data_IF_338285358499
#
_entry.id   IF_338285358499
#
_cell.length_a   1.000
_cell.length_b   1.000
_cell.length_c   1.000
_cell.angle_alpha   90.00
_cell.angle_beta   90.00
_cell.angle_gamma   90.00
#
_symmetry.space_group_name_H-M   'P 1'
#
loop_
_entity.id
_entity.type
_entity.pdbx_description
1 polymer ?
#
# COMPACT_ATOMS: atom_id res chain seq x y z
N UNK A 1 17.65 24.59 -47.16
CA UNK A 1 15.82 24.62 -46.98
C UNK A 1 15.97 23.33 -47.20
N UNK A 2 15.64 22.26 -46.22
CA UNK A 2 15.52 21.07 -46.45
C UNK A 2 13.59 20.98 -46.00
N UNK A 3 12.67 21.11 -47.25
CA UNK A 3 11.31 20.70 -46.81
C UNK A 3 10.90 18.94 -47.75
N UNK A 4 11.04 18.19 -47.19
CA UNK A 4 10.06 17.54 -46.74
C UNK A 4 8.79 16.78 -47.48
N UNK A 5 8.59 15.74 -48.10
CA UNK A 5 7.49 14.94 -48.44
C UNK A 5 7.68 13.82 -48.81
N UNK A 6 7.19 12.34 -48.19
CA UNK A 6 7.26 11.31 -49.17
C UNK A 6 7.33 10.18 -48.70
N UNK A 7 7.67 9.23 -47.14
CA UNK A 7 6.93 7.89 -46.88
C UNK A 7 6.54 7.76 -45.73
N UNK A 8 5.24 7.85 -46.45
CA UNK A 8 4.19 7.37 -45.54
C UNK A 8 4.24 5.39 -45.41
N UNK A 9 3.90 4.63 -44.43
CA UNK A 9 2.97 3.63 -44.13
C UNK A 9 4.66 2.44 -44.70
N UNK A 10 5.46 2.48 -43.87
CA UNK A 10 5.49 0.68 -43.16
C UNK A 10 5.93 0.43 -41.84
N UNK A 11 5.62 -0.38 -41.04
CA UNK A 11 5.62 -0.87 -39.79
C UNK A 11 4.82 -0.71 -38.69
N UNK A 12 3.70 -1.02 -38.91
CA UNK A 12 2.72 -1.99 -38.12
C UNK A 12 1.77 -3.01 -38.54
N UNK A 13 2.08 -4.10 -38.52
CA UNK A 13 1.79 -5.47 -39.18
C UNK A 13 2.41 -7.01 -38.79
N UNK A 14 3.12 -6.68 -37.57
CA UNK A 14 3.70 -8.17 -37.34
C UNK A 14 3.90 -8.38 -35.76
N UNK A 15 2.96 -8.20 -34.87
CA UNK A 15 2.71 -8.22 -33.51
C UNK A 15 1.44 -9.82 -33.75
N UNK A 16 0.76 -9.68 -34.37
CA UNK A 16 -0.73 -10.14 -34.05
C UNK A 16 -0.76 -11.59 -34.81
N UNK A 17 0.27 -11.98 -35.99
CA UNK A 17 0.64 -13.08 -36.81
C UNK A 17 1.16 -14.47 -35.83
N UNK A 18 1.25 -14.59 -34.41
CA UNK A 18 2.55 -15.45 -34.17
C UNK A 18 1.60 -16.20 -33.48
N UNK A 19 0.34 -15.58 -33.16
CA UNK A 19 -0.58 -16.46 -32.41
C UNK A 19 -1.58 -17.53 -32.73
N UNK A 20 -1.15 -17.13 -33.86
CA UNK A 20 -1.96 -18.64 -34.61
C UNK A 20 -1.73 -19.62 -35.26
N UNK A 21 -0.20 -19.60 -34.91
CA UNK A 21 0.65 -20.78 -35.30
C UNK A 21 1.41 -22.00 -34.37
N UNK A 22 1.24 -21.86 -33.11
CA UNK A 22 1.05 -22.55 -32.13
C UNK A 22 0.19 -23.54 -32.33
N UNK A 23 0.42 -25.42 -31.83
CA UNK A 23 -0.99 -25.90 -31.69
C UNK A 23 -0.83 -25.46 -30.32
N UNK A 24 -2.60 -25.67 -30.28
CA UNK A 24 -3.58 -24.96 -28.84
C UNK A 24 -3.50 -25.83 -27.95
N UNK A 25 -1.94 -26.58 -27.47
CA UNK A 25 -1.87 -27.22 -26.03
C UNK A 25 -2.04 -26.43 -24.99
N UNK A 26 -3.67 -27.62 -24.72
CA UNK A 26 -4.26 -27.55 -23.51
C UNK A 26 -3.05 -27.22 -21.89
N UNK A 27 -3.46 -25.40 -21.46
CA UNK A 27 -2.30 -25.00 -20.62
C UNK A 27 -2.93 -25.97 -19.74
N UNK A 28 -1.16 -26.64 -18.89
CA UNK A 28 -1.39 -27.39 -17.68
C UNK A 28 -2.41 -26.08 -16.88
N UNK A 29 -3.51 -26.98 -16.14
CA UNK A 29 -4.04 -26.20 -15.16
C UNK A 29 -3.38 -26.30 -13.78
N UNK A 30 -3.27 -25.16 -13.28
CA UNK A 30 -2.89 -25.34 -11.54
C UNK A 30 -4.05 -25.83 -11.07
N UNK A 31 -4.91 -26.60 -11.25
CA UNK A 31 -6.23 -27.10 -10.35
C UNK A 31 -6.01 -26.77 -9.09
N UNK A 32 -6.76 -26.67 -7.80
CA UNK A 32 -7.35 -27.04 -6.72
C UNK A 32 -5.47 -26.45 -6.02
N UNK A 33 -4.87 -25.20 -6.80
CA UNK A 33 -3.90 -24.58 -5.90
C UNK A 33 -3.95 -23.82 -4.39
N UNK A 34 -5.25 -23.66 -3.57
CA UNK A 34 -5.75 -23.46 -2.93
C UNK A 34 -5.76 -24.53 -1.46
N UNK A 35 -6.30 -25.45 -2.56
CA UNK A 35 -6.66 -26.70 -1.34
C UNK A 35 -5.83 -27.79 -0.97
N UNK A 36 -4.56 -27.89 -2.17
CA UNK A 36 -3.79 -29.14 -2.16
C UNK A 36 -2.39 -28.16 -1.82
N UNK A 37 -2.03 -27.13 -2.53
CA UNK A 37 -0.78 -26.33 -2.84
C UNK A 37 -0.67 -25.00 -1.20
N UNK A 38 -2.13 -24.07 -0.78
CA UNK A 38 -1.51 -23.38 0.32
C UNK A 38 -2.69 -23.65 1.54
N UNK A 39 -3.11 -24.51 1.38
CA UNK A 39 -3.42 -25.57 2.59
C UNK A 39 -1.92 -26.00 3.65
N UNK A 40 -1.01 -26.36 2.48
CA UNK A 40 -0.31 -27.14 3.54
C UNK A 40 0.65 -26.52 3.71
N UNK A 41 1.00 -24.79 3.30
CA UNK A 41 1.90 -23.52 3.59
C UNK A 41 2.21 -24.00 5.04
N UNK A 42 3.17 -24.21 5.72
CA UNK A 42 3.69 -23.52 6.63
C UNK A 42 3.25 -22.01 7.11
N UNK A 43 2.77 -21.44 8.57
CA UNK A 43 2.68 -20.14 8.38
C UNK A 43 3.51 -19.31 8.14
N UNK A 44 4.83 -19.69 8.23
CA UNK A 44 6.15 -18.83 7.89
C UNK A 44 6.13 -18.76 6.35
N UNK A 45 5.36 -19.89 5.14
CA UNK A 45 5.43 -19.80 3.87
C UNK A 45 4.35 -19.05 3.12
N UNK A 46 3.26 -19.43 4.53
CA UNK A 46 2.02 -18.70 4.15
C UNK A 46 2.68 -16.74 4.55
N UNK A 47 3.00 -16.51 4.94
CA UNK A 47 2.96 -15.13 5.47
C UNK A 47 4.01 -14.48 4.24
N UNK A 48 4.97 -15.24 4.49
CA UNK A 48 6.03 -14.59 2.81
C UNK A 48 5.10 -14.88 1.52
N UNK A 49 4.27 -15.19 1.39
CA UNK A 49 3.35 -15.26 -0.07
C UNK A 49 2.16 -13.98 0.17
N UNK A 50 1.41 -14.26 1.61
CA UNK A 50 0.09 -13.72 1.50
C UNK A 50 -0.23 -12.40 2.42
N UNK A 51 1.34 -12.33 2.73
CA UNK A 51 1.83 -11.02 3.62
C UNK A 51 1.20 -10.68 5.08
N UNK A 52 0.36 -11.61 5.63
CA UNK A 52 -0.66 -11.53 6.58
C UNK A 52 -0.73 -12.96 6.66
N UNK A 53 -0.95 -13.34 8.41
CA UNK A 53 -1.39 -14.80 8.89
C UNK A 53 -2.49 -14.95 8.36
N UNK A 54 -2.60 -16.52 8.58
CA UNK A 54 -3.91 -17.10 8.26
C UNK A 54 -4.91 -17.04 9.19
N UNK A 55 -4.91 -16.44 10.68
CA UNK A 55 -5.71 -15.97 11.29
C UNK A 55 -6.79 -14.98 11.12
N UNK A 56 -5.83 -13.63 10.59
CA UNK A 56 -6.32 -13.13 10.03
C UNK A 56 -7.12 -12.55 8.62
N UNK A 57 -6.55 -13.62 7.89
CA UNK A 57 -7.33 -14.06 6.59
C UNK A 57 -8.63 -14.84 7.33
N UNK A 58 -8.55 -15.39 7.77
CA UNK A 58 -10.04 -16.48 8.10
C UNK A 58 -10.72 -15.22 8.86
N UNK A 59 -10.20 -14.20 9.55
CA UNK A 59 -11.28 -13.04 9.99
C UNK A 59 -11.61 -12.14 9.00
N UNK A 60 -11.13 -12.02 8.04
CA UNK A 60 -11.47 -11.18 6.98
C UNK A 60 -12.65 -11.94 6.25
N UNK A 61 -12.19 -13.45 5.89
CA UNK A 61 -13.07 -13.79 4.89
C UNK A 61 -14.64 -13.96 5.66
N UNK A 62 -14.66 -14.74 6.95
CA UNK A 62 -15.55 -14.56 8.24
C UNK A 62 -16.68 -13.16 7.79
N UNK A 63 -15.82 -12.11 7.82
CA UNK A 63 -16.74 -10.74 7.26
C UNK A 63 -17.24 -10.52 6.43
N UNK A 64 -16.60 -11.01 5.05
CA UNK A 64 -16.58 -11.06 3.59
C UNK A 64 -17.97 -11.99 3.17
N UNK A 65 -17.84 -13.11 3.68
CA UNK A 65 -19.11 -14.17 3.36
C UNK A 65 -18.35 -15.57 4.03
N UNK A 66 -19.35 -16.54 3.11
CA UNK A 66 -18.53 -18.13 3.25
C UNK A 66 -18.25 -18.69 2.39
N UNK A 67 -17.27 -19.62 2.72
CA UNK A 67 -16.17 -20.18 2.01
C UNK A 67 -15.67 -19.95 0.21
N UNK A 68 -16.42 -19.55 -0.47
CA UNK A 68 -15.94 -19.02 -1.61
C UNK A 68 -15.47 -17.94 -1.80
N UNK A 69 -15.68 -17.31 -0.15
CA UNK A 69 -15.00 -15.93 0.11
C UNK A 69 -13.43 -15.75 0.26
N UNK A 70 -13.29 -17.13 1.39
CA UNK A 70 -12.17 -17.26 1.46
C UNK A 70 -10.75 -17.29 0.53
N UNK A 71 -11.50 -18.17 -0.44
CA UNK A 71 -10.21 -18.61 -1.88
C UNK A 71 -10.47 -16.94 -2.54
N UNK A 72 -11.84 -16.09 -2.74
CA UNK A 72 -11.18 -14.80 -2.86
C UNK A 72 -10.34 -13.63 -2.53
N UNK A 73 -10.61 -13.78 -1.03
CA UNK A 73 -9.35 -13.10 -0.01
C UNK A 73 -8.18 -13.71 -0.81
N UNK A 74 -7.64 -14.85 -0.61
CA UNK A 74 -6.51 -15.08 -0.75
C UNK A 74 -5.81 -14.58 -2.42
N UNK A 75 -6.84 -14.85 -3.34
CA UNK A 75 -6.54 -14.68 -4.55
C UNK A 75 -6.61 -12.46 -4.96
N UNK A 76 -6.70 -11.97 -4.18
CA UNK A 76 -7.21 -10.93 -3.56
C UNK A 76 -5.23 -10.72 -3.03
N UNK A 77 -5.10 -10.94 -1.59
CA UNK A 77 -4.07 -11.01 -1.42
C UNK A 77 -2.72 -10.72 -2.03
N UNK A 78 -2.74 -12.26 -2.36
CA UNK A 78 -2.21 -12.44 -3.41
C UNK A 78 -1.54 -11.23 -4.55
N UNK A 79 -2.75 -10.78 -5.77
CA UNK A 79 -2.40 -9.61 -6.49
C UNK A 79 -1.68 -8.36 -5.64
N UNK A 80 -2.25 -8.24 -4.24
CA UNK A 80 -1.96 -6.84 -3.65
C UNK A 80 -0.06 -7.28 -3.05
N UNK A 81 -0.15 -7.96 -2.61
CA UNK A 81 0.75 -8.37 -2.37
C UNK A 81 2.33 -8.27 -3.15
N UNK A 82 2.21 -8.87 -4.53
CA UNK A 82 3.51 -9.50 -5.01
C UNK A 82 3.51 -8.06 -6.40
N UNK A 83 4.54 -7.30 -6.53
CA UNK A 83 4.76 -5.96 -6.98
C UNK A 83 4.52 -6.20 -9.01
N UNK A 84 4.87 -7.00 -9.46
CA UNK A 84 4.58 -7.23 -10.53
C UNK A 84 3.47 -8.03 -10.87
N UNK A 85 3.00 -8.88 -10.64
CA UNK A 85 1.86 -9.61 -10.56
C UNK A 85 0.72 -8.99 -11.23
N UNK A 86 0.15 -8.96 -12.70
CA UNK A 86 -1.09 -8.92 -13.59
C UNK A 86 -1.92 -9.88 -13.58
N UNK A 87 -3.07 -9.28 -13.71
CA UNK A 87 -4.45 -10.08 -13.69
C UNK A 87 -4.33 -12.04 -14.66
N UNK A 88 -3.57 -11.85 -15.59
CA UNK A 88 -2.52 -13.04 -16.39
C UNK A 88 -1.97 -13.70 -15.52
N UNK A 89 -1.31 -13.65 -14.56
CA UNK A 89 -0.34 -14.10 -13.64
C UNK A 89 -1.24 -14.70 -12.42
N UNK A 90 -2.18 -14.17 -12.38
CA UNK A 90 -3.07 -14.20 -11.49
C UNK A 90 -3.89 -15.48 -11.63
N UNK A 91 -4.68 -15.11 -12.85
CA UNK A 91 -5.24 -15.65 -13.53
C UNK A 91 -5.16 -17.23 -13.56
N UNK A 92 -3.74 -17.56 -14.23
CA UNK A 92 -3.08 -18.64 -14.90
C UNK A 92 -3.05 -19.32 -13.68
N UNK A 93 -2.18 -19.29 -12.30
CA UNK A 93 -2.02 -19.31 -10.88
C UNK A 93 -2.92 -19.73 -10.36
N UNK A 94 -4.29 -19.23 -9.90
CA UNK A 94 -5.40 -19.82 -9.37
C UNK A 94 -6.37 -20.78 -10.78
N UNK A 95 -6.20 -20.94 -11.63
CA UNK A 95 -6.96 -21.11 -12.61
C UNK A 95 -8.38 -20.82 -12.66
N UNK A 96 -8.43 -19.66 -12.73
CA UNK A 96 -9.67 -18.78 -13.12
C UNK A 96 -9.49 -17.77 -14.33
N UNK A 97 -10.33 -17.50 -15.16
CA UNK A 97 -10.96 -16.24 -15.91
C UNK A 97 -10.02 -14.97 -15.72
N UNK A 98 -9.63 -14.53 -16.42
CA UNK A 98 -9.35 -12.79 -16.55
C UNK A 98 -10.40 -12.09 -15.57
N UNK A 99 -11.56 -12.45 -16.20
CA UNK A 99 -12.98 -11.78 -15.64
C UNK A 99 -13.46 -11.81 -14.49
N UNK A 100 -13.25 -13.05 -13.76
CA UNK A 100 -12.97 -13.52 -12.54
C UNK A 100 -12.45 -12.59 -11.56
N UNK A 101 -11.19 -12.98 -12.02
CA UNK A 101 -10.07 -12.00 -11.28
C UNK A 101 -10.18 -10.67 -11.49
N UNK A 102 -10.45 -9.77 -12.34
CA UNK A 102 -11.30 -8.65 -12.27
C UNK A 102 -12.33 -8.36 -11.18
N UNK A 103 -13.58 -9.27 -11.38
CA UNK A 103 -14.24 -9.10 -10.46
C UNK A 103 -14.23 -9.36 -8.76
N UNK A 104 -13.27 -10.35 -9.07
CA UNK A 104 -12.68 -10.49 -7.32
C UNK A 104 -11.75 -9.38 -6.97
N UNK A 105 -10.98 -8.75 -7.53
CA UNK A 105 -10.13 -7.40 -7.05
C UNK A 105 -10.79 -6.50 -6.90
N UNK A 106 -11.96 -6.51 -8.06
CA UNK A 106 -13.02 -5.10 -7.42
C UNK A 106 -14.19 -5.51 -6.50
N UNK A 107 -14.96 -6.63 -6.21
CA UNK A 107 -15.47 -6.56 -4.64
C UNK A 107 -14.41 -6.84 -3.64
N UNK A 108 -13.76 -7.30 -2.91
CA UNK A 108 -12.54 -7.23 -2.20
C UNK A 108 -12.03 -6.26 -1.82
N UNK A 109 -11.55 -5.55 -2.98
CA UNK A 109 -11.46 -3.57 -2.74
C UNK A 109 -12.32 -2.88 -2.33
N UNK A 110 -13.46 -2.83 -2.76
CA UNK A 110 -14.83 -2.30 -2.09
C UNK A 110 -14.91 -2.61 -0.80
N UNK A 111 -15.15 -4.18 -0.92
CA UNK A 111 -15.42 -4.92 0.52
C UNK A 111 -14.43 -3.98 1.91
N UNK A 112 -13.34 -3.83 1.71
CA UNK A 112 -12.29 -3.57 2.44
C UNK A 112 -12.13 -2.25 2.42
N UNK A 113 -12.19 -1.58 1.82
CA UNK A 113 -12.36 -0.16 1.67
C UNK A 113 -13.77 0.33 2.52
N UNK A 114 -14.77 -0.10 2.81
CA UNK A 114 -15.67 0.02 2.93
C UNK A 114 -15.64 0.00 4.96
N UNK A 115 -14.61 -0.84 5.46
CA UNK A 115 -14.20 -1.04 6.90
C UNK A 115 -13.44 -0.12 7.27
N UNK A 116 -13.07 0.75 6.17
CA UNK A 116 -12.05 1.93 6.48
C UNK A 116 -12.77 2.82 7.83
N UNK A 117 -13.68 3.03 7.62
CA UNK A 117 -14.44 4.18 8.59
C UNK A 117 -14.28 3.56 10.25
N UNK A 118 -14.36 1.73 10.57
CA UNK A 118 -14.49 0.95 11.65
C UNK A 118 -12.67 1.14 12.45
N UNK A 119 -11.97 1.13 11.29
CA UNK A 119 -10.72 0.74 11.22
C UNK A 119 -9.29 1.59 11.54
N UNK A 120 -9.55 3.28 10.23
CA UNK A 120 -8.97 3.66 10.65
C UNK A 120 -9.88 5.36 11.04
N UNK A 121 -9.02 5.33 12.15
CA UNK A 121 -10.30 6.08 13.55
C UNK A 121 -8.78 7.19 13.65
N UNK A 122 -9.56 8.33 14.82
CA UNK A 122 -8.77 9.24 15.43
C UNK A 122 -8.17 8.48 16.99
N UNK A 123 -7.45 8.66 17.38
CA UNK A 123 -7.46 7.78 18.76
C UNK A 123 -8.22 9.02 19.75
N UNK A 124 -8.52 8.29 20.24
CA UNK A 124 -9.36 8.47 22.10
C UNK A 124 -8.76 9.65 22.73
N UNK A 125 -9.43 10.09 23.70
CA UNK A 125 -8.39 11.33 24.66
C UNK A 125 -7.34 10.33 25.67
N UNK A 126 -7.37 9.02 25.81
CA UNK A 126 -6.55 8.49 26.18
C UNK A 126 -5.29 8.41 25.83
N UNK A 127 -5.60 7.67 24.68
CA UNK A 127 -4.43 7.67 23.36
C UNK A 127 -3.79 8.80 23.04
N UNK A 128 -4.13 9.98 22.92
CA UNK A 128 -4.19 11.09 22.35
C UNK A 128 -2.66 11.44 23.76
N UNK A 129 -3.79 11.44 25.13
CA UNK A 129 -2.24 11.74 25.92
C UNK A 129 -0.94 10.88 25.82
N UNK A 130 -0.98 9.49 25.88
CA UNK A 130 0.08 8.71 25.89
C UNK A 130 0.91 8.81 24.15
N UNK A 131 0.46 9.12 23.20
CA UNK A 131 0.98 9.71 22.07
C UNK A 131 2.06 10.70 22.32
N UNK A 132 1.36 12.19 23.27
CA UNK A 132 1.37 13.80 23.51
C UNK A 132 3.02 12.79 24.47
N UNK A 133 2.68 12.21 25.49
CA UNK A 133 3.90 12.00 26.35
C UNK A 133 5.35 11.56 25.09
N UNK A 134 4.77 10.67 24.36
CA UNK A 134 5.90 9.99 23.70
C UNK A 134 6.54 11.17 23.17
N UNK A 135 6.00 12.24 22.29
CA UNK A 135 6.53 13.06 21.46
C UNK A 135 6.89 14.63 22.21
N UNK A 136 6.58 14.32 23.50
CA UNK A 136 6.93 15.49 24.45
C UNK A 136 8.36 15.14 25.21
N UNK A 137 8.65 14.00 25.24
CA UNK A 137 10.05 13.35 25.16
C UNK A 137 11.25 13.62 24.31
N UNK A 138 10.34 13.84 22.97
CA UNK A 138 11.56 13.81 21.88
C UNK A 138 11.38 15.20 21.37
N UNK A 139 10.95 16.12 22.57
CA UNK A 139 11.47 17.88 22.04
C UNK A 139 9.94 18.36 21.59
N UNK A 140 8.94 17.79 21.66
CA UNK A 140 7.73 18.37 20.85
C UNK A 140 6.26 18.08 21.96
N UNK A 141 6.08 19.07 22.63
CA UNK A 141 4.89 18.83 23.44
C UNK A 141 3.75 18.81 22.70
N UNK A 142 2.36 18.57 23.06
CA UNK A 142 0.80 19.24 22.35
C UNK A 142 1.42 18.30 21.08
N UNK A 143 1.63 17.31 20.18
CA UNK A 143 1.64 16.89 19.56
C UNK A 143 1.05 15.78 19.65
N UNK A 144 0.09 15.02 18.68
CA UNK A 144 -0.74 13.79 19.11
C UNK A 144 -0.52 12.90 18.13
N UNK A 145 0.10 13.41 16.24
CA UNK A 145 0.50 12.76 15.71
C UNK A 145 1.67 13.22 14.51
N UNK A 146 2.16 12.51 13.57
CA UNK A 146 2.69 13.02 12.32
C UNK A 146 1.54 12.41 11.27
N UNK A 147 1.97 13.52 10.38
CA UNK A 147 1.43 13.73 8.70
C UNK A 147 2.81 13.09 8.20
N UNK A 148 2.06 12.54 6.94
CA UNK A 148 3.35 12.41 5.93
C UNK A 148 2.40 11.79 4.16
N UNK A 149 3.47 12.63 3.26
CA UNK A 149 2.77 12.26 1.92
C UNK A 149 3.78 10.25 1.80
N UNK A 150 3.22 9.91 0.28
CA UNK A 150 3.78 8.92 0.21
C UNK A 150 3.46 8.73 -1.16
N UNK A 151 4.22 8.70 -2.25
CA UNK A 151 4.43 8.69 -3.68
C UNK A 151 3.54 7.10 -3.90
N UNK A 152 2.49 7.56 -4.49
CA UNK A 152 2.16 5.84 -5.35
C UNK A 152 2.07 5.89 -7.23
N UNK A 153 3.04 5.66 -7.63
CA UNK A 153 3.11 5.64 -8.78
C UNK A 153 1.70 4.72 -9.60
N UNK A 154 1.29 5.73 -10.43
CA UNK A 154 -0.33 5.02 -11.03
C UNK A 154 0.36 5.31 -12.56
N UNK A 155 -0.75 4.86 -13.54
CA UNK A 155 -0.39 5.20 -14.82
C UNK A 155 -1.46 6.49 -14.94
N UNK A 156 -0.97 7.59 -15.75
CA UNK A 156 -1.64 8.43 -16.21
C UNK A 156 -3.22 8.61 -16.79
N UNK A 157 -4.31 8.78 -15.76
CA UNK A 157 -5.33 8.75 -16.82
C UNK A 157 -5.66 9.56 -17.59
N UNK A 158 -6.71 8.78 -18.42
CA UNK A 158 -7.07 8.89 -19.36
C UNK A 158 -8.10 10.53 -19.63
N UNK A 159 -8.50 10.54 -18.31
CA UNK A 159 -9.84 11.44 -17.75
C UNK A 159 -9.17 12.15 -16.78
N UNK A 160 -9.86 13.41 -16.48
CA UNK A 160 -9.28 14.00 -15.64
C UNK A 160 -7.37 14.04 -14.81
N UNK A 161 -6.56 15.03 -15.99
CA UNK A 161 -5.45 14.52 -15.60
C UNK A 161 -5.02 15.61 -14.32
N UNK A 162 -5.34 16.73 -14.57
CA UNK A 162 -5.43 17.70 -13.16
C UNK A 162 -5.93 17.15 -11.97
N UNK A 163 -7.02 16.46 -11.48
CA UNK A 163 -6.98 16.08 -9.89
C UNK A 163 -5.81 14.89 -9.90
N UNK A 164 -4.71 14.68 -10.47
CA UNK A 164 -3.28 13.95 -10.33
C UNK A 164 -2.52 14.60 -9.17
N UNK A 165 -2.81 15.82 -8.70
CA UNK A 165 -2.00 16.58 -8.07
C UNK A 165 -2.44 17.61 -6.55
N UNK A 166 -2.93 16.83 -5.84
CA UNK A 166 -3.62 17.24 -4.55
C UNK A 166 -2.18 17.38 -3.22
N UNK A 167 -1.92 18.59 -3.03
CA UNK A 167 -1.08 19.33 -1.74
C UNK A 167 -2.19 20.07 -0.45
N UNK A 168 -3.36 20.28 -1.00
CA UNK A 168 -3.81 21.25 -0.52
C UNK A 168 -4.98 20.57 0.68
N UNK A 169 -4.20 20.21 2.14
CA UNK A 169 -4.66 19.59 3.18
C UNK A 169 -6.03 20.81 4.14
N UNK A 170 -7.18 20.99 3.09
CA UNK A 170 -8.11 22.17 3.91
C UNK A 170 -8.63 21.32 5.14
N UNK A 171 -8.88 20.40 5.83
CA UNK A 171 -10.43 19.86 6.11
C UNK A 171 -9.53 18.78 7.78
N UNK A 172 -7.90 19.47 8.22
CA UNK A 172 -7.12 19.07 9.52
C UNK A 172 -7.91 19.57 10.49
N UNK A 173 -8.34 20.80 10.50
CA UNK A 173 -8.23 21.92 11.70
C UNK A 173 -9.16 21.98 12.16
N UNK A 174 -10.32 21.18 11.99
CA UNK A 174 -11.16 21.55 13.26
C UNK A 174 -11.13 19.57 13.97
N UNK A 175 -10.64 18.83 13.82
CA UNK A 175 -10.16 17.13 14.53
C UNK A 175 -9.00 17.64 15.21
N UNK A 176 -7.86 18.31 15.67
CA UNK A 176 -6.66 18.45 16.34
C UNK A 176 -7.43 19.43 17.23
N UNK A 177 -8.35 19.90 17.74
CA UNK A 177 -8.60 20.86 19.17
C UNK A 177 -7.78 21.69 19.35
N UNK A 178 -7.08 21.29 20.73
CA UNK A 178 -5.87 22.32 21.08
C UNK A 178 -4.52 21.22 20.70
N UNK A 179 -4.16 20.52 20.01
CA UNK A 179 -3.28 19.88 19.53
C UNK A 179 -2.75 19.99 18.54
N UNK A 180 -1.23 19.45 18.26
CA UNK A 180 -0.71 20.18 16.64
C UNK A 180 -0.16 18.67 15.92
N UNK A 181 -0.03 18.61 14.86
CA UNK A 181 0.36 17.63 13.60
C UNK A 181 1.76 18.04 13.10
N UNK A 182 2.72 17.03 13.44
CA UNK A 182 4.28 17.40 12.17
C UNK A 182 3.76 17.41 10.82
N UNK A 183 4.41 17.66 10.13
CA UNK A 183 4.10 17.25 8.75
C UNK A 183 5.36 17.75 7.58
N UNK A 184 5.90 16.98 6.68
CA UNK A 184 7.21 17.55 5.73
C UNK A 184 6.86 19.05 5.46
N UNK A 185 8.41 19.42 4.58
CA UNK A 185 8.24 20.72 4.02
C UNK A 185 7.20 20.80 2.26
N UNK A 186 6.40 20.42 2.32
CA UNK A 186 5.49 19.88 1.31
C UNK A 186 4.25 20.16 1.60
N UNK A 187 3.89 19.97 3.02
CA UNK A 187 2.74 20.39 3.81
C UNK A 187 2.87 22.41 3.84
N UNK A 188 2.00 23.08 3.96
CA UNK A 188 1.64 24.77 4.47
C UNK A 188 2.36 24.54 5.83
N UNK A 189 2.61 25.64 6.94
CA UNK A 189 2.73 25.71 8.27
C UNK A 189 1.09 26.27 8.25
N UNK A 190 -0.11 25.82 9.32
CA UNK A 190 -0.79 26.09 9.76
C UNK A 190 -0.86 26.19 11.76
N UNK A 191 -2.17 26.82 12.35
CA UNK A 191 -2.40 26.61 13.43
C UNK A 191 -2.26 25.32 14.12
N UNK A 192 -2.82 24.14 13.88
CA UNK A 192 -2.80 23.03 14.11
C UNK A 192 -1.76 22.03 13.71
N UNK A 193 -0.54 22.64 12.89
CA UNK A 193 0.44 21.84 11.67
C UNK A 193 1.83 22.59 11.66
N UNK A 194 2.83 21.66 12.05
CA UNK A 194 3.99 22.41 12.18
C UNK A 194 4.75 21.57 11.24
N UNK A 195 5.88 22.71 10.51
CA UNK A 195 6.03 22.19 9.35
C UNK A 195 7.64 22.01 9.24
N UNK A 196 8.36 21.58 8.75
CA UNK A 196 10.12 22.04 8.65
C UNK A 196 10.35 23.60 8.20
N UNK A 197 11.84 23.98 9.06
CA UNK A 197 12.14 25.55 8.31
C UNK A 197 12.62 25.34 7.22
N UNK A 198 12.83 25.69 6.07
CA UNK A 198 13.09 25.95 4.52
C UNK A 198 14.72 26.50 4.81
N UNK A 199 15.10 25.34 4.31
CA UNK A 199 16.87 25.22 4.24
C UNK A 199 16.95 26.07 2.82
N UNK A 200 17.76 27.19 3.11
CA UNK A 200 18.08 28.03 1.85
C UNK A 200 19.87 28.54 2.08
N UNK A 201 20.51 27.50 2.83
CA UNK A 201 21.71 28.11 3.21
C UNK A 201 21.77 28.84 4.53
N UNK A 202 21.33 29.07 4.84
CA UNK A 202 20.95 29.93 6.12
C UNK A 202 20.54 29.72 7.16
N UNK A 203 20.44 28.79 7.29
CA UNK A 203 19.17 28.14 8.89
C UNK A 203 20.46 28.06 10.09
N UNK A 204 19.69 29.28 11.25
CA UNK A 204 20.45 29.16 12.05
C UNK A 204 20.22 27.69 13.19
N UNK A 205 21.61 27.21 14.22
CA UNK A 205 21.93 26.23 14.73
C UNK A 205 20.29 25.60 15.29
N UNK A 206 19.64 26.65 16.04
CA UNK A 206 18.60 26.52 16.78
C UNK A 206 17.14 26.18 15.74
N UNK A 207 17.29 26.44 14.03
CA UNK A 207 16.09 26.06 13.04
C UNK A 207 17.18 24.51 12.61
N UNK A 208 18.13 24.50 12.47
CA UNK A 208 18.58 22.97 12.34
C UNK A 208 18.48 21.74 13.14
N UNK A 209 18.36 22.53 14.46
CA UNK A 209 17.85 21.54 15.41
C UNK A 209 17.03 21.58 15.53
N UNK A 210 16.38 22.30 15.53
CA UNK A 210 14.71 21.99 15.41
C UNK A 210 14.36 20.82 14.23
N UNK A 211 14.66 21.49 12.76
CA UNK A 211 14.45 20.38 11.79
C UNK A 211 14.96 18.99 11.89
N UNK A 212 16.14 18.75 12.72
CA UNK A 212 16.80 17.43 13.11
C UNK A 212 15.43 16.86 14.11
N UNK A 213 15.61 17.20 14.70
CA UNK A 213 14.15 16.75 16.08
C UNK A 213 12.71 16.18 14.98
N UNK A 214 12.22 17.25 14.27
CA UNK A 214 11.40 17.06 13.77
C UNK A 214 11.20 15.99 12.68
N UNK A 215 11.99 15.58 12.11
CA UNK A 215 12.68 14.70 11.23
C UNK A 215 12.97 13.09 11.85
N UNK A 216 13.36 13.68 12.61
CA UNK A 216 13.29 12.24 13.90
C UNK A 216 11.52 11.35 14.46
N UNK A 217 11.13 12.43 14.69
CA UNK A 217 9.80 12.32 15.37
C UNK A 217 8.82 11.54 13.42
N UNK A 218 9.25 12.08 12.89
CA UNK A 218 8.56 11.99 11.32
C UNK A 218 8.53 10.69 10.59
N UNK A 219 10.14 10.45 11.16
CA UNK A 219 10.74 8.54 10.94
C UNK A 219 9.64 7.38 11.12
N UNK A 220 8.97 7.77 12.00
CA UNK A 220 7.64 6.52 12.06
C UNK A 220 6.78 6.18 11.17
N UNK A 221 6.43 7.56 10.57
CA UNK A 221 5.27 8.06 9.60
C UNK A 221 5.98 7.22 8.52
N UNK A 222 7.20 7.93 8.40
CA UNK A 222 7.92 7.24 7.00
C UNK A 222 8.37 6.00 7.05
N UNK A 223 8.40 5.04 7.96
CA UNK A 223 8.20 3.61 8.47
C UNK A 223 7.15 2.82 8.05
N UNK A 224 6.01 3.51 8.78
CA UNK A 224 4.73 2.92 8.70
C UNK A 224 4.29 3.11 7.20
N UNK A 225 4.64 3.66 6.01
CA UNK A 225 4.68 4.12 5.01
C UNK A 225 5.55 2.74 4.15
N UNK A 226 6.58 2.64 4.62
CA UNK A 226 7.60 1.54 4.10
C UNK A 226 7.07 0.21 4.18
N UNK A 227 6.84 0.12 5.31
CA UNK A 227 6.09 -1.29 6.26
C UNK A 227 4.72 -1.70 5.26
N UNK A 228 3.73 -0.54 4.85
CA UNK A 228 2.86 -0.69 4.13
C UNK A 228 2.70 -1.01 2.77
N UNK A 229 3.75 -0.46 1.52
CA UNK A 229 4.38 -0.90 0.96
C UNK A 229 5.25 -2.33 0.48
N UNK A 230 6.16 -2.62 1.64
CA UNK A 230 6.85 -4.08 1.86
C UNK A 230 5.56 -5.03 2.18
N UNK A 231 4.58 -4.89 2.53
CA UNK A 231 3.25 -5.66 2.83
C UNK A 231 2.44 -5.95 1.24
N UNK A 232 2.36 -4.41 0.89
CA UNK A 232 1.59 -4.28 -0.23
C UNK A 232 2.45 -3.83 -1.61
N UNK A 233 3.23 -4.71 -2.20
CA UNK A 233 3.92 -4.49 -2.95
C UNK A 233 3.31 -3.78 -4.29
N UNK A 234 1.88 -3.90 -4.62
CA UNK A 234 1.32 -3.29 -5.84
C UNK A 234 1.25 -1.51 -5.49
N UNK A 235 1.03 -1.23 -4.14
CA UNK A 235 1.21 0.01 -4.13
C UNK A 235 2.55 0.74 -4.35
N UNK A 236 4.15 -0.05 -4.66
CA UNK A 236 5.28 0.34 -5.61
C UNK A 236 4.45 1.06 -6.87
N UNK A 237 4.26 0.52 -7.75
CA UNK A 237 3.22 0.81 -9.00
C UNK A 237 1.86 0.01 -9.49
N UNK A 238 0.81 0.61 -9.18
CA UNK A 238 -0.82 0.17 -9.57
C UNK A 238 -0.79 0.70 -11.13
N UNK A 239 -1.02 -0.92 -11.45
CA UNK A 239 -1.29 -0.40 -13.04
C UNK A 239 -2.93 -0.42 -13.59
N UNK A 240 -3.65 -0.51 -12.54
CA UNK A 240 -5.18 -0.19 -12.90
C UNK A 240 -5.64 1.58 -13.40
N UNK A 241 -6.46 1.35 -14.11
CA UNK A 241 -6.69 2.68 -15.07
C UNK A 241 -7.97 3.51 -14.15
N UNK A 242 -8.56 2.38 -13.33
CA UNK A 242 -9.80 3.11 -13.11
C UNK A 242 -9.21 4.43 -11.61
N UNK A 243 -9.49 5.45 -11.66
CA UNK A 243 -8.88 6.41 -10.12
C UNK A 243 -9.65 6.35 -9.17
N UNK A 244 -10.96 5.67 -9.50
CA UNK A 244 -11.70 5.30 -7.96
C UNK A 244 -11.47 4.42 -7.81
N UNK A 245 -11.26 3.34 -8.75
CA UNK A 245 -10.99 1.73 -8.02
C UNK A 245 -9.48 1.68 -7.22
N UNK A 246 -8.14 2.48 -7.78
CA UNK A 246 -7.36 3.11 -6.98
C UNK A 246 -6.89 3.42 -5.67
N UNK A 247 -7.97 4.70 -5.67
CA UNK A 247 -8.58 5.33 -4.60
C UNK A 247 -8.80 4.25 -3.38
N UNK A 248 -10.14 3.20 -3.78
CA UNK A 248 -10.51 2.32 -2.63
C UNK A 248 -9.33 0.98 -2.53
N UNK A 249 -8.43 1.14 -3.35
CA UNK A 249 -7.64 0.09 -3.29
C UNK A 249 -6.39 0.48 -2.57
N UNK A 250 -5.69 1.55 -2.32
CA UNK A 250 -5.15 2.04 -1.67
C UNK A 250 -5.52 2.36 0.26
N UNK A 251 -6.95 3.02 0.39
CA UNK A 251 -7.70 2.16 1.51
C UNK A 251 -7.93 0.99 1.52
N UNK A 252 -8.11 0.18 1.24
CA UNK A 252 -8.01 -1.51 1.56
C UNK A 252 -6.55 -1.84 1.79
N UNK A 253 -5.50 -1.35 1.23
CA UNK A 253 -4.48 -1.83 1.58
C UNK A 253 -3.85 -0.67 3.13
N UNK A 254 -4.01 0.33 3.26
CA UNK A 254 -4.32 0.67 5.20
C UNK A 254 -5.24 -0.05 5.54
N UNK A 255 -6.39 -0.20 5.31
CA UNK A 255 -7.19 -1.44 5.92
C UNK A 255 -6.88 -2.45 6.80
N UNK A 256 -6.00 -3.45 5.75
CA UNK A 256 -5.57 -4.42 5.24
C UNK A 256 -4.12 -4.42 6.28
N UNK A 257 -2.99 -3.51 6.32
CA UNK A 257 -2.23 -2.98 7.37
C UNK A 257 -2.24 -2.98 8.49
N UNK A 258 -3.57 -2.03 9.23
CA UNK A 258 -4.03 -1.95 10.01
C UNK A 258 -4.74 -3.13 11.03
N UNK A 259 -5.57 -3.63 10.33
CA UNK A 259 -5.73 -5.07 10.71
C UNK A 259 -4.77 -5.93 10.90
N UNK A 260 -3.62 -6.12 10.22
CA UNK A 260 -2.46 -7.30 10.65
C UNK A 260 -1.31 -6.16 10.76
N UNK A 261 -1.30 -5.58 12.45
CA UNK A 261 -0.53 -4.85 13.09
C UNK A 261 0.07 -5.73 13.79
N UNK A 262 -0.57 -6.97 14.68
CA UNK A 262 0.15 -7.68 15.54
C UNK A 262 0.45 -8.95 14.65
N UNK A 263 0.50 -9.14 13.14
CA UNK A 263 1.45 -9.86 12.33
C UNK A 263 2.48 -9.09 12.40
N UNK A 264 3.03 -8.13 12.18
CA UNK A 264 4.24 -7.44 12.62
C UNK A 264 5.19 -8.21 13.73
N UNK A 265 4.32 -7.75 14.98
CA UNK A 265 5.34 -8.48 16.36
C UNK A 265 5.99 -9.87 15.54
N UNK A 266 5.41 -10.59 14.75
CA UNK A 266 5.77 -11.54 14.52
C UNK A 266 6.81 -12.21 13.65
N UNK A 267 6.20 -11.38 12.19
CA UNK A 267 7.32 -11.20 11.35
C UNK A 267 9.01 -10.69 12.31
N UNK A 268 8.75 -9.67 12.87
CA UNK A 268 9.99 -9.03 13.41
C UNK A 268 10.73 -9.83 14.45
N UNK A 269 10.03 -10.79 14.87
CA UNK A 269 10.41 -12.08 16.09
C UNK A 269 11.26 -13.59 14.89
N UNK A 270 10.06 -13.55 14.25
CA UNK A 270 11.05 -14.63 13.18
C UNK A 270 12.07 -13.95 12.50
N UNK A 271 12.26 -13.11 11.70
CA UNK A 271 13.48 -12.51 11.43
C UNK A 271 14.56 -11.79 12.62
N UNK A 272 14.38 -11.68 13.15
CA UNK A 272 15.33 -11.72 14.65
C UNK A 272 15.62 -13.16 14.76
N UNK A 273 14.92 -14.29 14.93
CA UNK A 273 15.32 -15.68 15.25
C UNK A 273 15.95 -16.31 14.17
N UNK A 274 15.71 -15.23 12.96
CA UNK A 274 16.95 -16.36 11.71
C UNK A 274 17.63 -15.76 11.74
N UNK A 275 18.37 -14.43 12.22
CA UNK A 275 19.29 -14.03 12.37
C UNK A 275 20.45 -14.07 13.32
N UNK A 276 19.43 -14.60 14.62
CA UNK A 276 20.23 -15.32 15.58
C UNK A 276 20.75 -16.95 15.18
N UNK A 277 20.51 -17.15 14.47
CA UNK A 277 20.70 -18.64 13.84
C UNK A 277 22.02 -18.73 13.13
N UNK A 278 22.04 -17.27 12.26
CA UNK A 278 22.98 -17.42 11.18
C UNK A 278 24.91 -17.28 12.27
N UNK A 279 25.58 -17.87 12.18
CA UNK A 279 26.65 -17.92 13.59
C UNK A 279 27.25 -16.84 12.64
N UNK A 280 27.74 -15.70 13.47
CA UNK A 280 28.77 -14.53 13.11
C UNK A 280 30.14 -15.10 12.29
N UNK A 281 30.27 -15.54 10.75
CA UNK A 281 31.30 -15.32 10.25
C UNK A 281 32.06 -14.28 10.32
#
# INVERSE_FOLDING_TARGET
MMSDEGDSDLLTDGEDDLEGLLPNEPRVKNSHYLEETVSEYSDAVFFEHYRISRGVVNDISRRYGNIPASHQVLIYLWYIGHQTASFRDVAVRFDISLSSVNRIICRVTLFLSNLSPQIIEWPTEDEKRTIEGHFRESGFPNIIRAIDGCHIKVNKPENDPDSYINRKGNNLEGKCGRYYLLADSGYPLRRNMLTPYKDRGNLTRRQQNYNIKLAKNRYKIEHCFGMLKQKFRQLYHVKLRNIRLIVHLIRAACVLHNISLDDFNVAEEIVANLEALVPAE
#
